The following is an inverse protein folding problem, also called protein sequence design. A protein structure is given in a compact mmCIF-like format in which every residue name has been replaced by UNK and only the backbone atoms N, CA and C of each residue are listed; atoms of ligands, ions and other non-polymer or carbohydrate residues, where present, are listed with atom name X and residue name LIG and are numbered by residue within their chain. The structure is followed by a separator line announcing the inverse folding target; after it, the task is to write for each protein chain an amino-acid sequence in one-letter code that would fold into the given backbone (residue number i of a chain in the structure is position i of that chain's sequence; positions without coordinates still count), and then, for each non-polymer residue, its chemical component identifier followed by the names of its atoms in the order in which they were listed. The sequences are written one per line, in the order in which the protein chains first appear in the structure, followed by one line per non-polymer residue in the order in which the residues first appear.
data_IF_818083333488
#
_entry.id   IF_818083333488
#
_cell.length_a   1.000
_cell.length_b   1.000
_cell.length_c   1.000
_cell.angle_alpha   90.00
_cell.angle_beta   90.00
_cell.angle_gamma   90.00
#
_symmetry.space_group_name_H-M   'P 1'
#
loop_
_entity.id
_entity.type
_entity.pdbx_description
1 polymer ?
#
# COMPACT_ATOMS: atom_id res chain seq x y z
N UNK A 1 -29.71 -8.51 -19.20
CA UNK A 1 -29.55 -8.23 -18.02
C UNK A 1 -29.08 -8.34 -16.68
N UNK A 2 -28.09 -8.61 -16.75
CA UNK A 2 -26.89 -9.56 -15.80
C UNK A 2 -27.61 -9.36 -14.58
N UNK A 3 -28.35 -10.27 -13.30
CA UNK A 3 -28.76 -10.24 -12.40
C UNK A 3 -27.03 -10.37 -11.33
N UNK A 4 -26.23 -8.41 -11.09
CA UNK A 4 -25.69 -8.84 -9.95
C UNK A 4 -25.35 -9.82 -8.97
N UNK A 5 -24.77 -10.67 -9.09
CA UNK A 5 -24.67 -11.84 -7.84
C UNK A 5 -23.50 -10.99 -7.07
N UNK A 6 -24.44 -11.28 -5.30
CA UNK A 6 -23.36 -10.98 -4.46
C UNK A 6 -22.31 -11.86 -3.97
N UNK A 7 -20.78 -12.07 -4.24
CA UNK A 7 -19.96 -13.15 -3.66
C UNK A 7 -19.02 -12.68 -2.51
N UNK A 8 -19.58 -13.72 -1.71
CA UNK A 8 -18.52 -13.35 -0.24
C UNK A 8 -17.31 -14.30 -0.68
N UNK A 9 -15.88 -13.38 -0.14
CA UNK A 9 -15.03 -14.38 -0.51
C UNK A 9 -14.13 -13.50 0.87
N UNK A 10 -12.99 -14.11 1.13
CA UNK A 10 -11.85 -14.07 1.90
C UNK A 10 -10.49 -13.37 1.50
N UNK A 11 -10.05 -12.25 1.60
CA UNK A 11 -8.62 -11.85 1.18
C UNK A 11 -8.02 -11.90 2.27
N UNK A 12 -6.54 -12.91 2.25
CA UNK A 12 -5.50 -12.64 2.80
C UNK A 12 -4.70 -12.25 3.42
N UNK A 13 -4.22 -11.10 3.78
CA UNK A 13 -3.43 -10.54 3.87
C UNK A 13 -1.69 -11.04 4.43
N UNK A 14 -0.81 -10.64 3.88
CA UNK A 14 0.17 -11.18 4.30
C UNK A 14 0.89 -9.64 5.12
N UNK A 15 0.33 -9.95 6.28
CA UNK A 15 1.04 -8.88 7.43
C UNK A 15 2.05 -8.67 7.73
N UNK A 16 3.34 -10.19 7.92
CA UNK A 16 4.72 -9.40 7.43
C UNK A 16 5.05 -9.02 6.52
N UNK A 17 4.76 -9.12 5.34
CA UNK A 17 5.02 -8.48 4.35
C UNK A 17 4.76 -7.03 4.39
N UNK A 18 3.10 -6.44 4.44
CA UNK A 18 2.50 -5.25 4.68
C UNK A 18 3.20 -4.38 5.59
N UNK A 19 3.87 -5.21 6.69
CA UNK A 19 4.35 -4.52 7.75
C UNK A 19 5.86 -4.09 7.06
N UNK A 20 6.87 -4.67 6.45
CA UNK A 20 8.08 -4.77 5.64
C UNK A 20 8.03 -3.38 4.94
N UNK A 21 6.61 -3.41 4.44
CA UNK A 21 6.71 -2.47 3.28
C UNK A 21 5.84 -0.98 4.06
N UNK A 22 5.49 -1.39 5.31
CA UNK A 22 5.43 0.12 5.90
C UNK A 22 6.33 0.72 6.14
N UNK A 23 7.60 -0.10 6.74
CA UNK A 23 8.81 0.12 7.53
C UNK A 23 9.93 0.62 6.10
N UNK A 24 9.51 0.30 5.39
CA UNK A 24 10.30 0.08 4.24
C UNK A 24 10.10 1.64 3.34
N UNK A 25 8.92 2.42 3.58
CA UNK A 25 8.69 3.42 3.12
C UNK A 25 8.57 4.35 3.78
N UNK A 26 8.47 4.08 5.18
CA UNK A 26 8.69 5.39 5.90
C UNK A 26 9.51 5.78 6.08
N UNK A 27 10.50 4.83 5.89
CA UNK A 27 12.23 4.36 6.24
C UNK A 27 13.05 5.42 5.06
N UNK A 28 12.49 5.19 3.85
CA UNK A 28 12.26 5.95 2.06
C UNK A 28 11.96 7.30 2.52
N UNK A 29 10.82 7.55 3.01
CA UNK A 29 10.08 9.15 2.95
C UNK A 29 10.73 9.50 3.91
N UNK A 30 11.16 9.13 4.92
CA UNK A 30 11.85 10.15 5.69
C UNK A 30 13.58 10.13 5.44
N UNK A 31 14.66 9.62 4.85
CA UNK A 31 15.31 10.31 4.26
C UNK A 31 15.54 11.21 3.23
N UNK A 32 14.16 10.87 1.86
CA UNK A 32 14.09 12.05 1.30
C UNK A 32 13.43 13.22 2.03
N UNK A 33 12.88 13.39 2.83
CA UNK A 33 12.31 14.42 3.73
C UNK A 33 14.10 15.31 4.51
N UNK A 34 14.81 14.24 4.98
CA UNK A 34 16.04 14.43 5.52
C UNK A 34 17.07 15.26 4.89
N UNK A 35 16.80 14.42 2.94
CA UNK A 35 17.36 15.31 2.09
C UNK A 35 17.24 17.10 2.09
N UNK A 36 15.47 16.90 1.88
CA UNK A 36 14.92 18.35 1.55
C UNK A 36 14.91 19.31 2.74
N UNK A 37 15.34 19.13 3.76
CA UNK A 37 15.35 20.08 4.61
C UNK A 37 15.53 21.36 5.08
N UNK A 38 14.86 22.00 4.37
CA UNK A 38 15.20 23.87 3.86
C UNK A 38 14.11 24.69 4.49
N UNK A 39 14.33 25.75 5.72
CA UNK A 39 13.34 26.63 5.81
C UNK A 39 12.09 26.67 5.69
N UNK A 40 11.45 25.39 5.68
CA UNK A 40 9.65 25.90 5.66
C UNK A 40 8.53 25.82 6.17
N UNK A 41 7.48 25.75 6.28
CA UNK A 41 6.91 25.67 7.61
C UNK A 41 6.40 24.06 7.85
N UNK A 42 6.13 23.64 8.83
CA UNK A 42 6.40 22.19 9.56
C UNK A 42 5.03 21.66 8.77
N UNK A 43 3.98 21.94 8.65
CA UNK A 43 3.23 21.38 7.70
C UNK A 43 3.23 20.98 6.46
N UNK A 44 3.86 21.72 5.82
CA UNK A 44 4.63 21.41 3.95
C UNK A 44 5.42 19.95 4.31
N UNK A 45 6.03 19.37 5.23
CA UNK A 45 6.73 18.33 5.82
C UNK A 45 6.02 17.39 5.70
N UNK A 46 5.45 18.07 6.39
CA UNK A 46 3.87 16.89 6.82
C UNK A 46 3.51 15.95 5.49
N UNK A 47 2.83 17.07 4.49
CA UNK A 47 1.93 16.60 3.29
C UNK A 47 3.15 16.29 2.63
N UNK A 48 4.30 16.56 2.35
CA UNK A 48 5.20 16.03 1.69
C UNK A 48 5.49 14.60 2.22
N UNK A 49 5.56 14.04 3.80
CA UNK A 49 5.67 12.68 4.09
C UNK A 49 4.68 11.68 3.41
N UNK A 50 3.63 12.29 3.78
CA UNK A 50 2.23 11.37 3.30
C UNK A 50 1.99 11.50 2.11
N UNK A 51 2.40 11.93 1.28
CA UNK A 51 1.94 11.82 -0.29
C UNK A 51 3.19 11.13 -0.94
N UNK A 52 4.43 11.01 -0.24
CA UNK A 52 5.47 10.59 -0.83
C UNK A 52 5.32 9.21 -0.19
N UNK A 53 4.93 8.87 1.22
CA UNK A 53 4.99 7.49 1.61
C UNK A 53 3.72 7.29 1.04
N UNK A 54 2.71 7.51 0.74
CA UNK A 54 1.42 6.92 0.12
C UNK A 54 1.60 6.26 -1.44
N UNK A 55 2.32 7.39 -2.18
CA UNK A 55 3.37 6.71 -3.17
C UNK A 55 4.20 5.68 -3.59
N UNK A 56 5.09 5.45 -2.55
CA UNK A 56 6.43 4.32 -2.64
C UNK A 56 5.34 3.46 -2.29
N UNK A 57 4.78 3.31 -1.15
CA UNK A 57 3.80 2.58 -0.59
C UNK A 57 2.92 1.44 -1.95
N UNK A 58 1.94 2.68 -2.58
CA UNK A 58 1.18 1.96 -3.66
C UNK A 58 1.71 0.93 -4.40
N UNK A 59 3.13 1.70 -4.73
CA UNK A 59 3.73 1.62 -5.78
C UNK A 59 4.33 0.08 -5.46
N UNK A 60 5.01 0.21 -4.38
CA UNK A 60 5.70 -1.36 -3.92
C UNK A 60 5.03 -2.12 -3.91
N UNK A 61 2.91 -2.27 -3.68
CA UNK A 61 2.22 -3.11 -3.39
C UNK A 61 1.66 -3.69 -4.67
N UNK A 62 2.06 -2.58 -5.57
CA UNK A 62 1.79 -2.71 -7.03
C UNK A 62 2.48 -3.80 -7.94
N UNK A 63 4.16 -3.34 -7.31
CA UNK A 63 4.77 -4.11 -8.29
C UNK A 63 4.99 -5.39 -7.30
N UNK A 64 4.98 -5.95 -6.66
CA UNK A 64 5.18 -6.77 -5.84
C UNK A 64 3.65 -7.83 -6.19
N UNK A 65 2.61 -7.32 -6.19
CA UNK A 65 1.49 -8.09 -6.56
C UNK A 65 1.11 -8.09 -8.23
N UNK A 66 2.07 -7.43 -9.02
CA UNK A 66 1.96 -7.70 -10.42
C UNK A 66 2.98 -8.32 -10.96
N UNK A 67 4.05 -7.86 -10.90
CA UNK A 67 5.49 -8.13 -11.30
C UNK A 67 6.29 -9.23 -10.90
N UNK A 68 6.56 -9.11 -9.44
CA UNK A 68 7.15 -10.46 -8.58
C UNK A 68 6.36 -11.42 -8.37
N UNK A 69 4.79 -11.29 -8.70
CA UNK A 69 4.01 -12.78 -8.37
C UNK A 69 4.50 -12.96 -6.79
N UNK A 70 4.91 -12.06 -6.15
CA UNK A 70 4.61 -12.20 -4.39
C UNK A 70 2.97 -11.13 -3.47
N UNK A 71 2.19 -12.14 -3.53
CA UNK A 71 0.81 -10.54 -3.90
C UNK A 71 0.88 -10.75 -2.45
N UNK A 72 0.62 -9.79 -1.89
CA UNK A 72 0.52 -8.91 -0.61
C UNK A 72 -0.59 -9.39 -0.07
N UNK A 73 -1.76 -9.44 -1.21
CA UNK A 73 -3.48 -9.73 -0.93
C UNK A 73 -4.08 -11.03 -1.78
N UNK A 74 -3.83 -11.66 -0.98
CA UNK A 74 -4.46 -12.70 -2.00
C UNK A 74 -5.84 -13.32 -1.56
N UNK A 75 -6.57 -13.55 -2.65
CA UNK A 75 -7.92 -13.59 -2.16
C UNK A 75 -7.97 -15.47 -2.45
N UNK A 76 -8.85 -15.47 -1.07
CA UNK A 76 -8.98 -17.01 -0.73
C UNK A 76 -10.79 -16.93 -1.54
N UNK A 77 -10.70 -17.89 -1.96
CA UNK A 77 -12.44 -18.47 -2.21
C UNK A 77 -13.64 -17.56 -1.81
N UNK A 78 -14.35 -17.80 -3.40
CA UNK A 78 -15.39 -16.38 -3.46
C UNK A 78 -16.88 -17.86 -3.44
N UNK A 79 -17.51 -17.31 -2.58
CA UNK A 79 -18.83 -18.07 -2.53
C UNK A 79 -20.09 -17.25 -3.27
N UNK A 80 -20.85 -17.80 -3.75
CA UNK A 80 -21.99 -16.73 -4.26
C UNK A 80 -23.29 -16.62 -2.87
N UNK A 81 -22.70 -15.33 -2.66
CA UNK A 81 -24.32 -15.16 -1.42
C UNK A 81 -26.00 -15.00 -1.93
N UNK A 82 -26.70 -16.41 -2.11
CA UNK A 82 -27.57 -15.99 -2.51
C UNK A 82 -29.02 -15.01 -1.54
#
# INVERSE_FOLDING_TARGET
MSRGGLYAGWVVVDVRLLVFLVLLTLGISSLLLALLVRRRAWHEYVTLFISVSSLLFLLAVLLLQTILNYPVLVERDFFPLR
#
